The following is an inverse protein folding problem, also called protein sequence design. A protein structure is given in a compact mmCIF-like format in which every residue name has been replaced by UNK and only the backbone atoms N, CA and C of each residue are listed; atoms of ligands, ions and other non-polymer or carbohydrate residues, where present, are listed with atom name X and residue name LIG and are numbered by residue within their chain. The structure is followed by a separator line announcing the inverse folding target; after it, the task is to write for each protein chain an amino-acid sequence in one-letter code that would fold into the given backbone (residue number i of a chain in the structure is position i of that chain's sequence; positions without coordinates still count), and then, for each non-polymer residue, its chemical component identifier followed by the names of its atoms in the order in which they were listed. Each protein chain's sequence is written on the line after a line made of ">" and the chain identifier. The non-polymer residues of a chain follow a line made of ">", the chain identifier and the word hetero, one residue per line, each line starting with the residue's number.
data_IF_251056304956
#
_entry.id   IF_251056304956
#
_cell.length_a   1.000
_cell.length_b   1.000
_cell.length_c   1.000
_cell.angle_alpha   90.00
_cell.angle_beta   90.00
_cell.angle_gamma   90.00
#
_symmetry.space_group_name_H-M   'P 1'
#
loop_
_entity.id
_entity.type
_entity.pdbx_description
1 polymer ?
#
# COMPACT_ATOMS: atom_id res chain seq x y z
N UNK A 1 18.76 21.50 27.42
CA UNK A 1 18.46 20.08 28.12
C UNK A 1 19.54 18.90 27.17
N UNK A 2 19.64 18.39 27.69
CA UNK A 2 20.82 17.09 26.92
C UNK A 2 20.63 16.15 25.68
N UNK A 3 19.41 16.43 25.36
CA UNK A 3 19.32 16.27 23.74
C UNK A 3 19.84 17.39 22.25
N UNK A 4 20.01 18.53 23.29
CA UNK A 4 20.44 19.29 22.21
C UNK A 4 21.98 19.45 21.93
N UNK A 5 22.22 18.48 23.22
CA UNK A 5 24.53 18.36 22.71
C UNK A 5 24.19 16.84 22.47
N UNK A 6 23.95 16.25 22.06
CA UNK A 6 23.67 15.18 21.59
C UNK A 6 24.83 14.73 20.22
N UNK A 7 25.26 13.95 20.11
CA UNK A 7 26.45 13.82 19.05
C UNK A 7 25.57 12.89 17.97
N UNK A 8 24.65 11.95 18.72
CA UNK A 8 23.53 11.02 17.94
C UNK A 8 22.71 10.56 18.29
N UNK A 9 21.91 9.72 17.37
CA UNK A 9 20.98 9.19 18.31
C UNK A 9 21.04 7.59 17.90
N UNK A 10 20.79 6.44 18.33
CA UNK A 10 20.77 5.01 17.86
C UNK A 10 19.54 5.04 18.24
N UNK A 11 18.84 4.02 16.92
CA UNK A 11 17.74 3.72 17.37
C UNK A 11 17.20 2.55 17.76
N UNK A 12 15.82 2.46 18.27
CA UNK A 12 16.01 1.32 19.43
C UNK A 12 15.28 -0.10 18.51
N UNK A 13 14.81 0.20 17.08
CA UNK A 13 15.15 -1.14 16.72
C UNK A 13 16.54 -1.50 15.83
N UNK A 14 16.51 -3.06 15.35
CA UNK A 14 17.03 -3.68 14.58
C UNK A 14 17.01 -5.21 14.05
N UNK A 15 17.40 -5.78 13.25
CA UNK A 15 16.94 -6.83 12.95
C UNK A 15 18.21 -7.72 12.04
N UNK A 16 18.25 -8.78 11.60
CA UNK A 16 19.38 -9.62 11.25
C UNK A 16 18.47 -9.94 9.92
N UNK A 17 18.89 -10.54 8.81
CA UNK A 17 18.43 -10.79 7.61
C UNK A 17 18.22 -12.43 7.74
N UNK A 18 18.10 -13.15 6.78
CA UNK A 18 17.58 -14.62 6.76
C UNK A 18 19.77 -15.15 6.27
N UNK A 19 20.56 -14.08 6.69
CA UNK A 19 21.38 -15.19 6.96
C UNK A 19 22.13 -14.98 8.29
N UNK A 20 21.39 -14.39 9.16
CA UNK A 20 21.80 -14.06 10.20
C UNK A 20 22.92 -12.44 11.12
N UNK A 21 22.87 -12.12 9.39
CA UNK A 21 24.00 -10.79 9.37
C UNK A 21 22.85 -9.48 10.09
N UNK A 22 23.40 -9.03 10.94
CA UNK A 22 23.18 -7.51 10.90
C UNK A 22 22.40 -6.56 10.02
N UNK A 23 21.83 -5.93 10.37
CA UNK A 23 21.21 -5.03 9.18
C UNK A 23 20.92 -3.84 9.77
N UNK A 24 21.79 -2.82 9.13
CA UNK A 24 21.59 -1.26 9.86
C UNK A 24 20.60 -0.80 8.86
N UNK A 25 19.48 -0.10 9.22
CA UNK A 25 18.70 0.46 8.47
C UNK A 25 18.97 2.10 8.80
N UNK A 26 19.23 2.90 7.59
CA UNK A 26 19.40 3.93 7.19
C UNK A 26 17.90 5.02 7.24
N UNK A 27 16.79 4.56 7.13
CA UNK A 27 15.44 5.23 7.77
C UNK A 27 14.33 4.15 7.48
N UNK A 28 13.25 4.54 7.66
CA UNK A 28 11.98 4.22 8.02
C UNK A 28 10.67 4.57 6.66
N UNK A 29 10.23 4.07 6.14
CA UNK A 29 8.81 4.98 5.46
C UNK A 29 8.08 5.28 6.27
N UNK A 30 7.49 6.78 6.01
CA UNK A 30 6.17 7.37 6.64
C UNK A 30 4.73 6.65 6.58
N UNK A 31 3.69 7.16 7.24
CA UNK A 31 2.52 6.26 7.28
C UNK A 31 1.11 7.29 7.61
N UNK A 32 0.25 7.10 6.90
CA UNK A 32 -0.71 8.14 6.52
C UNK A 32 -2.14 6.74 6.59
N UNK A 33 -2.77 7.00 7.57
CA UNK A 33 -4.20 6.44 7.47
C UNK A 33 -5.24 6.67 7.25
N UNK A 34 -6.65 6.61 6.41
CA UNK A 34 -7.65 7.17 5.97
C UNK A 34 -8.84 6.03 5.75
N UNK A 35 -10.10 6.61 5.97
CA UNK A 35 -10.87 5.69 5.39
C UNK A 35 -11.76 6.26 4.11
N UNK A 36 -11.87 6.03 3.10
CA UNK A 36 -12.74 6.07 2.11
C UNK A 36 -14.09 5.63 2.18
N UNK A 37 -15.01 6.72 2.52
CA UNK A 37 -16.47 6.20 2.39
C UNK A 37 -17.46 6.73 1.30
N UNK A 38 -18.23 5.79 1.26
CA UNK A 38 -19.30 6.30 -0.33
C UNK A 38 -20.70 5.95 0.57
N UNK A 39 -21.72 7.42 -0.01
CA UNK A 39 -22.84 6.37 0.49
C UNK A 39 -23.59 7.26 -0.94
N UNK A 40 -24.62 6.13 -1.57
CA UNK A 40 -25.36 6.64 -2.93
C UNK A 40 -26.67 6.92 -2.18
N UNK A 41 -27.43 6.17 -0.97
CA UNK A 41 -28.66 6.69 -0.95
C UNK A 41 -28.97 6.49 0.66
N UNK A 42 -30.08 6.56 1.34
CA UNK A 42 -30.26 7.07 2.63
C UNK A 42 -30.64 5.56 3.51
N UNK A 43 -30.96 4.49 2.86
CA UNK A 43 -31.04 2.86 2.92
C UNK A 43 -30.62 2.47 1.46
N UNK A 44 -30.87 0.81 2.07
CA UNK A 44 -30.52 -0.11 0.74
C UNK A 44 -31.72 -0.15 0.01
N UNK A 45 -31.15 -1.22 -1.44
CA UNK A 45 -32.54 -1.04 -2.02
C UNK A 45 -32.72 -2.79 -2.63
N UNK A 46 -33.58 -3.15 -3.10
CA UNK A 46 -33.68 -4.17 -4.13
C UNK A 46 -32.78 -4.75 -5.49
N UNK A 47 -31.89 -5.39 -5.48
CA UNK A 47 -30.72 -5.62 -6.21
C UNK A 47 -31.49 -5.74 -7.76
N UNK A 48 -33.15 -6.21 -7.97
CA UNK A 48 -33.77 -6.26 -9.15
C UNK A 48 -33.39 -4.58 -9.98
N UNK A 49 -33.20 -3.42 -9.38
CA UNK A 49 -33.43 -2.34 -9.79
C UNK A 49 -31.70 -1.70 -9.53
N UNK A 50 -30.70 -2.86 -10.19
CA UNK A 50 -29.01 -2.64 -10.26
C UNK A 50 -29.08 -1.75 -11.62
N UNK A 51 -29.88 -2.11 -12.48
CA UNK A 51 -29.58 -1.50 -13.82
C UNK A 51 -30.01 -0.23 -13.83
N UNK A 52 -30.43 1.10 -13.06
CA UNK A 52 -31.00 1.96 -12.82
C UNK A 52 -30.48 3.00 -11.63
N UNK A 53 -30.29 2.14 -10.38
CA UNK A 53 -29.94 2.94 -9.44
C UNK A 53 -28.53 2.68 -8.73
N UNK A 54 -27.62 3.86 -7.99
CA UNK A 54 -26.34 3.73 -7.97
C UNK A 54 -26.39 2.64 -6.30
N UNK A 55 -25.08 2.15 -6.78
CA UNK A 55 -24.61 0.71 -5.93
C UNK A 55 -23.30 1.52 -5.12
N UNK A 56 -22.92 1.77 -4.01
CA UNK A 56 -21.81 2.09 -2.77
C UNK A 56 -20.78 1.88 -2.85
N UNK A 57 -20.98 -0.05 -3.20
CA UNK A 57 -19.82 -0.88 -3.77
C UNK A 57 -19.13 -0.78 -5.17
N UNK A 58 -20.22 -0.38 -6.37
CA UNK A 58 -19.46 -0.03 -7.25
C UNK A 58 -18.69 0.81 -7.41
N UNK A 59 -19.30 2.43 -6.68
CA UNK A 59 -18.60 3.67 -6.51
C UNK A 59 -17.35 3.87 -5.90
N UNK A 60 -17.02 2.77 -5.54
CA UNK A 60 -15.96 2.97 -3.84
C UNK A 60 -15.01 1.58 -5.03
N UNK A 61 -15.42 0.74 -5.42
CA UNK A 61 -14.31 0.13 -6.21
C UNK A 61 -13.70 1.09 -7.14
N UNK A 62 -14.56 1.59 -8.30
CA UNK A 62 -13.83 2.53 -9.04
C UNK A 62 -13.28 3.61 -8.92
N UNK A 63 -13.44 4.02 -7.33
CA UNK A 63 -12.92 5.32 -6.52
C UNK A 63 -10.99 4.45 -6.51
N UNK A 64 -11.43 3.15 -6.06
CA UNK A 64 -10.04 2.40 -5.65
C UNK A 64 -9.34 2.20 -6.89
N UNK A 65 -9.67 1.73 -7.44
CA UNK A 65 -9.24 1.03 -8.83
C UNK A 65 -8.34 2.16 -9.76
N UNK A 66 -8.91 4.01 -9.84
CA UNK A 66 -8.16 4.81 -10.25
C UNK A 66 -7.13 5.29 -9.27
N UNK A 67 -7.24 4.73 -8.13
CA UNK A 67 -5.46 5.18 -7.22
C UNK A 67 -4.45 4.76 -7.76
N UNK A 68 -4.62 3.54 -8.31
CA UNK A 68 -3.46 2.52 -8.73
C UNK A 68 -3.42 1.97 -9.81
N UNK A 69 -2.33 1.64 -10.38
CA UNK A 69 -2.01 1.44 -11.91
C UNK A 69 -2.45 -0.62 -12.00
N UNK A 70 -2.23 -1.24 -12.99
CA UNK A 70 -2.33 -2.44 -13.11
C UNK A 70 -1.07 -3.10 -12.02
N UNK A 71 -0.01 -2.28 -12.28
CA UNK A 71 1.51 -2.61 -11.79
C UNK A 71 1.76 -2.68 -10.29
N UNK A 72 0.58 -2.18 -9.66
CA UNK A 72 0.03 -1.38 -8.55
C UNK A 72 1.31 -0.03 -8.14
N UNK A 73 1.27 0.42 -8.68
CA UNK A 73 2.00 1.91 -8.87
C UNK A 73 0.79 2.85 -8.80
N UNK A 74 1.09 3.85 -7.71
CA UNK A 74 0.27 4.91 -7.11
C UNK A 74 0.10 5.71 -8.67
N UNK A 75 -0.70 6.18 -9.35
CA UNK A 75 -1.13 7.10 -10.50
C UNK A 75 -2.02 7.80 -9.34
N UNK A 76 -1.81 8.95 -8.41
CA UNK A 76 -2.81 10.15 -8.21
C UNK A 76 -2.22 11.22 -8.78
N UNK A 77 -2.90 11.95 -9.89
CA UNK A 77 -1.94 13.00 -10.08
C UNK A 77 -2.10 14.43 -9.58
N UNK A 78 -0.50 14.76 -9.64
CA UNK A 78 0.72 15.87 -8.97
C UNK A 78 0.73 15.12 -7.71
N UNK A 79 0.73 13.76 -7.19
CA UNK A 79 1.55 13.27 -5.87
C UNK A 79 2.59 12.94 -6.24
N UNK A 80 3.08 11.90 -7.57
CA UNK A 80 4.30 11.55 -7.36
C UNK A 80 5.26 13.13 -7.78
N UNK A 81 4.91 13.59 -8.40
CA UNK A 81 5.61 15.34 -8.46
C UNK A 81 6.67 15.33 -7.09
N UNK A 82 6.24 15.46 -5.96
CA UNK A 82 7.24 15.15 -4.50
C UNK A 82 7.75 14.61 -4.11
N UNK A 83 8.21 13.36 -4.76
CA UNK A 83 8.93 12.14 -4.53
C UNK A 83 10.43 12.42 -5.18
N UNK A 84 11.01 12.66 -4.11
CA UNK A 84 12.42 12.84 -4.46
C UNK A 84 12.90 11.62 -5.00
N UNK A 85 13.62 11.88 -5.63
CA UNK A 85 14.73 10.63 -6.54
C UNK A 85 15.96 10.37 -5.54
N UNK A 86 16.15 9.12 -5.56
CA UNK A 86 17.58 8.66 -4.97
C UNK A 86 18.27 9.31 -5.28
N UNK A 87 19.70 9.63 -4.77
CA UNK A 87 21.04 10.03 -5.07
C UNK A 87 21.81 8.81 -5.65
N UNK A 88 22.65 9.10 -6.73
CA UNK A 88 23.87 8.15 -7.08
C UNK A 88 24.28 7.01 -5.70
N UNK A 89 24.70 7.59 -4.62
CA UNK A 89 25.17 6.93 -3.88
C UNK A 89 23.97 6.14 -3.26
N UNK A 90 22.92 6.70 -2.71
CA UNK A 90 21.55 6.36 -2.83
C UNK A 90 20.76 4.80 -3.23
N UNK A 91 20.76 5.00 -4.81
CA UNK A 91 21.03 4.03 -5.90
C UNK A 91 22.06 2.88 -6.01
N UNK A 92 22.95 3.03 -5.61
CA UNK A 92 24.43 2.04 -5.85
C UNK A 92 24.19 1.03 -4.09
N UNK A 93 24.07 1.66 -3.44
CA UNK A 93 22.95 1.26 -2.37
C UNK A 93 21.97 0.36 -1.84
N UNK A 94 20.77 0.68 -3.00
CA UNK A 94 19.87 -0.11 -3.40
C UNK A 94 20.07 -1.34 -3.90
N UNK A 95 20.92 -1.35 -5.25
CA UNK A 95 21.27 -2.70 -6.07
C UNK A 95 22.38 -3.64 -4.79
N UNK A 96 22.88 -2.81 -3.65
CA UNK A 96 23.85 -3.57 -2.55
C UNK A 96 22.82 -4.86 -1.91
N UNK A 97 21.63 -4.14 -2.15
CA UNK A 97 20.41 -4.74 -1.15
C UNK A 97 20.22 -6.12 -0.79
N UNK A 98 20.70 -7.20 -0.15
CA UNK A 98 20.07 -8.89 -0.49
C UNK A 98 18.68 -8.83 -0.76
N UNK A 99 18.63 -9.14 -2.36
CA UNK A 99 16.83 -9.87 -2.15
C UNK A 99 16.48 -10.51 -2.93
N UNK A 100 16.24 -11.88 -1.66
CA UNK A 100 15.94 -13.28 -2.39
C UNK A 100 14.34 -12.90 -2.97
N UNK A 101 14.20 -12.41 -3.80
CA UNK A 101 12.47 -12.76 -4.10
C UNK A 101 11.95 -13.75 -4.09
N UNK A 102 12.49 -14.95 -4.87
CA UNK A 102 12.25 -15.92 -4.85
C UNK A 102 11.72 -17.08 -3.91
N UNK A 103 12.76 -16.80 -2.89
CA UNK A 103 12.56 -17.11 -1.08
C UNK A 103 11.66 -16.21 -0.58
N UNK A 104 11.41 -14.91 -0.58
CA UNK A 104 10.56 -14.37 -0.55
C UNK A 104 8.77 -14.90 -0.58
N UNK A 105 8.79 -15.39 -1.82
CA UNK A 105 7.28 -15.38 -2.72
C UNK A 105 7.74 -16.92 -2.54
N UNK A 106 8.31 -18.09 -2.03
CA UNK A 106 7.84 -19.00 -1.55
C UNK A 106 7.40 -18.98 0.00
N UNK A 107 7.86 -18.25 0.63
CA UNK A 107 7.57 -18.37 2.34
C UNK A 107 5.93 -17.14 2.50
N UNK A 108 5.72 -16.93 1.55
CA UNK A 108 4.26 -16.20 1.71
C UNK A 108 3.19 -17.02 0.87
N UNK A 109 3.61 -17.75 -0.37
CA UNK A 109 2.73 -18.50 -1.10
C UNK A 109 2.28 -17.89 -2.03
N UNK A 110 3.17 -16.78 -2.55
CA UNK A 110 2.72 -15.84 -4.08
C UNK A 110 2.83 -16.66 -5.53
N UNK A 111 2.33 -17.55 -5.46
CA UNK A 111 1.60 -18.08 -6.94
C UNK A 111 1.98 -17.42 -8.14
N UNK A 112 1.76 -15.96 -8.29
CA UNK A 112 1.80 -15.23 -9.80
C UNK A 112 2.97 -14.59 -9.46
N UNK A 113 4.47 -14.50 -8.49
CA UNK A 113 4.96 -13.54 -7.97
C UNK A 113 4.91 -12.63 -7.59
N UNK A 114 5.79 -11.90 -7.07
CA UNK A 114 5.37 -10.39 -6.95
C UNK A 114 4.54 -9.56 -7.82
N UNK A 115 4.30 -8.29 -7.24
CA UNK A 115 3.61 -7.34 -8.05
C UNK A 115 3.88 -6.74 -9.12
N UNK A 116 3.46 -6.74 -10.26
CA UNK A 116 4.03 -6.02 -11.75
C UNK A 116 5.33 -7.08 -11.63
N UNK A 117 5.17 -8.31 -11.43
CA UNK A 117 6.66 -8.88 -11.74
C UNK A 117 8.25 -8.34 -11.70
N UNK A 118 7.84 -7.62 -10.41
CA UNK A 118 9.33 -7.34 -9.39
C UNK A 118 10.12 -8.28 -9.21
N UNK A 119 11.45 -8.25 -9.76
CA UNK A 119 12.58 -9.39 -9.27
C UNK A 119 13.85 -7.79 -8.60
N UNK A 120 14.57 -8.92 -7.75
CA UNK A 120 16.21 -7.90 -7.41
C UNK A 120 16.10 -6.36 -7.56
N UNK A 121 16.73 -5.79 -7.92
CA UNK A 121 17.05 -4.27 -7.52
C UNK A 121 16.18 -3.51 -7.68
N UNK A 122 15.29 -3.95 -8.85
CA UNK A 122 13.92 -3.19 -9.21
C UNK A 122 12.92 -3.48 -8.07
N UNK A 123 12.69 -4.43 -7.63
CA UNK A 123 12.01 -5.05 -6.60
C UNK A 123 12.61 -4.12 -4.93
N UNK A 124 13.31 -3.31 -4.71
CA UNK A 124 14.02 -3.29 -3.72
C UNK A 124 13.39 -1.76 -4.00
N UNK A 125 14.25 -1.45 -4.81
CA UNK A 125 14.29 0.45 -5.42
C UNK A 125 12.34 0.79 -5.10
N UNK A 126 11.73 -0.47 -5.45
CA UNK A 126 10.31 0.00 -5.44
C UNK A 126 9.56 0.48 -4.08
N UNK A 127 10.49 -1.11 -3.29
CA UNK A 127 10.17 -1.01 -2.15
C UNK A 127 10.18 -0.01 -1.32
N UNK A 128 11.20 0.55 -1.15
CA UNK A 128 12.17 1.60 -0.22
C UNK A 128 11.64 3.35 -0.86
N UNK A 129 11.91 2.93 -1.83
CA UNK A 129 12.19 4.31 -2.61
C UNK A 129 10.90 4.85 -3.26
N UNK A 130 9.67 4.21 -3.49
CA UNK A 130 7.99 5.11 -4.29
C UNK A 130 7.29 4.43 -2.92
N UNK A 131 6.20 5.47 -2.91
CA UNK A 131 4.94 5.23 -2.16
C UNK A 131 4.22 4.06 -2.38
N UNK A 132 3.37 3.55 -1.62
CA UNK A 132 2.59 2.70 -1.48
C UNK A 132 1.06 2.44 -1.05
N UNK A 133 0.36 2.38 -1.43
CA UNK A 133 -1.07 2.45 -1.14
C UNK A 133 -1.53 0.86 -1.03
N UNK A 134 -2.54 0.52 0.04
CA UNK A 134 -3.06 -0.32 0.63
C UNK A 134 -4.79 -0.08 0.97
N UNK A 135 -5.34 -1.64 0.81
CA UNK A 135 -6.54 -1.06 1.64
C UNK A 135 -6.61 -2.35 2.11
N UNK A 136 -6.89 -2.27 4.04
CA UNK A 136 -6.52 -2.91 4.89
C UNK A 136 -8.24 -3.47 5.12
N UNK A 137 -8.92 -3.26 4.66
CA UNK A 137 -10.28 -3.37 4.93
C UNK A 137 -11.12 -2.71 3.73
N UNK A 138 -12.10 -3.83 3.36
CA UNK A 138 -13.08 -3.00 2.63
C UNK A 138 -14.43 -4.20 2.90
N UNK A 139 -15.64 -2.76 3.11
CA UNK A 139 -16.94 -3.67 3.67
C UNK A 139 -17.73 -2.83 3.04
N UNK A 140 -18.52 -3.27 2.48
CA UNK A 140 -20.21 -2.77 1.81
C UNK A 140 -21.45 -4.25 1.29
N UNK A 141 -22.85 -4.16 2.24
CA UNK A 141 -23.94 -4.81 1.59
C UNK A 141 -24.02 -5.84 2.88
N UNK A 142 -23.99 -7.18 2.39
CA UNK A 142 -24.60 -8.42 3.04
C UNK A 142 -23.18 -9.15 3.31
N UNK A 143 -22.83 -9.71 4.09
CA UNK A 143 -21.47 -10.18 4.57
C UNK A 143 -21.47 -11.50 5.45
N UNK A 144 -23.00 -12.02 5.52
CA UNK A 144 -23.40 -13.26 6.19
C UNK A 144 -23.24 -14.26 5.40
N UNK A 145 -23.51 -15.67 5.91
CA UNK A 145 -23.51 -16.86 5.09
C UNK A 145 -24.85 -16.58 4.08
N UNK A 146 -24.56 -17.39 2.79
CA UNK A 146 -25.57 -17.41 2.14
C UNK A 146 -25.70 -16.16 1.08
N UNK A 147 -27.10 -15.83 0.70
CA UNK A 147 -26.77 -14.68 -0.40
C UNK A 147 -28.11 -14.14 -0.37
N UNK A 148 -27.96 -12.34 -0.43
CA UNK A 148 -29.22 -11.69 -0.08
C UNK A 148 -29.15 -10.27 -1.38
N UNK A 149 -30.25 -10.01 -2.36
CA UNK A 149 -30.70 -9.38 -3.22
C UNK A 149 -30.22 -8.23 -2.71
N UNK A 150 -29.48 -7.18 -2.83
CA UNK A 150 -29.38 -6.04 -1.94
C UNK A 150 -28.54 -4.98 -2.74
N UNK A 151 -28.69 -3.71 -3.18
CA UNK A 151 -28.12 -2.77 -3.43
C UNK A 151 -27.61 -2.04 -2.57
N UNK A 152 -26.04 -1.94 -1.65
CA UNK A 152 -25.53 -1.22 -0.98
C UNK A 152 -25.60 0.07 -0.96
N UNK A 153 -26.42 0.78 0.22
CA UNK A 153 -26.32 1.96 0.21
C UNK A 153 -24.92 2.49 0.90
N UNK A 154 -24.37 2.23 1.24
CA UNK A 154 -22.99 2.79 1.62
C UNK A 154 -21.90 1.79 1.19
N UNK A 155 -20.56 2.01 1.09
CA UNK A 155 -19.18 1.18 1.52
C UNK A 155 -18.19 2.11 2.36
N UNK A 156 -17.22 0.98 2.36
CA UNK A 156 -16.11 1.53 3.36
C UNK A 156 -14.92 0.90 2.90
N UNK A 157 -13.80 1.35 2.75
CA UNK A 157 -12.21 1.24 2.74
C UNK A 157 -11.45 1.52 4.13
N UNK A 158 -10.68 0.86 4.51
CA UNK A 158 -9.72 1.16 5.37
C UNK A 158 -8.78 1.25 4.25
N UNK A 159 -7.40 2.18 4.26
CA UNK A 159 -6.43 2.44 3.92
C UNK A 159 -5.33 2.92 4.62
N UNK A 160 -4.06 2.57 3.89
CA UNK A 160 -2.82 2.97 4.73
C UNK A 160 -1.99 3.53 3.64
N UNK A 161 -1.12 4.99 3.44
CA UNK A 161 -0.12 5.08 2.02
C UNK A 161 1.11 5.32 3.16
N UNK A 162 1.77 4.36 2.39
CA UNK A 162 3.53 4.18 2.79
C UNK A 162 3.81 5.54 2.19
N UNK A 163 4.34 6.73 2.85
CA UNK A 163 5.42 7.62 2.39
C UNK A 163 6.26 7.72 2.04
N UNK A 164 7.16 8.36 1.37
CA UNK A 164 8.44 8.16 1.08
C UNK A 164 8.86 9.86 1.03
N UNK A 165 10.46 10.56 1.22
CA UNK A 165 11.00 11.29 1.37
C UNK A 165 10.29 12.77 0.35
N UNK A 166 10.00 13.87 1.08
CA UNK A 166 9.04 14.76 0.38
C UNK A 166 7.70 14.95 -0.60
N UNK A 167 7.08 13.74 0.58
CA UNK A 167 5.56 13.06 -0.03
C UNK A 167 5.13 13.00 1.62
#
# INVERSE_FOLDING_TARGET
>A
TLLSEADGCLWEFGSKNADENPVICLGVKGMAAFDLRVRTATMDAHSGNGGIFPNAAWRLTEALDSLRAPDGRVIIDGLLDHVRQPTEVEERLLESVPFNHVALQASYGFSNGLLGGLTGAAAVRRWLMEPALNVNGLVSGYSGPGSKTVIPAQATAKMDMRLVPEL
#
